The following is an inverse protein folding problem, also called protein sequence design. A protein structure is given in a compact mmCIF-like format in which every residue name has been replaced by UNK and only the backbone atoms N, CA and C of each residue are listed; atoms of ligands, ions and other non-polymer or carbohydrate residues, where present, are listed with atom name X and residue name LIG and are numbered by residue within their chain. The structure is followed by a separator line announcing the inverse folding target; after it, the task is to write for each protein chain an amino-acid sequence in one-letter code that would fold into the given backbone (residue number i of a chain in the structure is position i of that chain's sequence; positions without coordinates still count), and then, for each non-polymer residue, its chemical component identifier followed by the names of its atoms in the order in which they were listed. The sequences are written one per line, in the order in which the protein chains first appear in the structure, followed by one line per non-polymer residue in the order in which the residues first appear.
data_IF_629362227548
#
_entry.id   IF_629362227548
#
_cell.length_a   1.000
_cell.length_b   1.000
_cell.length_c   1.000
_cell.angle_alpha   90.00
_cell.angle_beta   90.00
_cell.angle_gamma   90.00
#
_symmetry.space_group_name_H-M   'P 1'
#
loop_
_entity.id
_entity.type
_entity.pdbx_description
1 polymer ?
#
# COMPACT_ATOMS: atom_id res chain seq x y z
N UNK A 1 40.75 54.13 -7.59
CA UNK A 1 41.57 53.34 -8.24
C UNK A 1 40.61 52.24 -7.78
N UNK A 2 39.03 52.12 -8.38
CA UNK A 2 38.32 50.73 -7.82
C UNK A 2 39.10 49.13 -8.34
N UNK A 3 39.20 48.61 -7.86
CA UNK A 3 39.26 47.09 -8.06
C UNK A 3 37.87 45.95 -6.89
N UNK A 4 37.14 45.92 -8.12
CA UNK A 4 36.19 45.13 -7.31
C UNK A 4 36.28 43.71 -7.52
N UNK A 5 36.25 42.66 -6.52
CA UNK A 5 35.63 41.47 -6.25
C UNK A 5 34.34 40.80 -5.59
N UNK A 6 32.98 40.36 -6.60
CA UNK A 6 31.77 40.43 -5.98
C UNK A 6 32.12 39.35 -4.81
N UNK A 7 30.82 39.78 -3.65
CA UNK A 7 30.18 38.68 -2.58
C UNK A 7 29.79 37.45 -3.21
N UNK A 8 30.22 36.68 -2.95
CA UNK A 8 28.67 35.99 -2.80
C UNK A 8 30.22 34.63 -2.11
N UNK A 9 29.25 33.84 -0.71
CA UNK A 9 28.35 33.37 0.08
C UNK A 9 28.98 32.15 0.33
N UNK A 10 29.32 31.35 1.51
CA UNK A 10 28.66 30.28 2.43
C UNK A 10 29.46 28.90 1.79
N UNK A 11 30.69 28.51 3.12
CA UNK A 11 30.71 27.42 2.91
C UNK A 11 30.17 26.27 2.59
N UNK A 12 30.42 24.98 2.57
CA UNK A 12 30.76 23.91 3.17
C UNK A 12 30.91 22.51 2.17
N UNK A 13 31.99 21.34 2.69
CA UNK A 13 32.35 20.09 2.58
C UNK A 13 30.64 19.40 3.10
N UNK A 14 30.63 18.32 2.22
CA UNK A 14 30.19 17.24 2.43
C UNK A 14 30.17 15.86 1.49
N UNK A 15 30.41 14.93 1.70
CA UNK A 15 30.47 13.96 0.15
C UNK A 15 28.96 13.51 0.60
N UNK A 16 28.13 13.11 -0.45
CA UNK A 16 26.40 13.27 0.23
C UNK A 16 26.26 11.75 0.18
N UNK A 17 26.72 11.25 1.61
CA UNK A 17 26.16 9.80 1.67
C UNK A 17 25.37 9.51 0.81
N UNK A 18 24.80 7.66 0.55
CA UNK A 18 23.87 7.09 -0.10
C UNK A 18 22.73 7.30 0.89
N UNK A 19 22.37 8.49 0.68
CA UNK A 19 20.67 8.70 2.00
C UNK A 19 19.68 7.85 0.93
N UNK A 20 19.32 6.42 0.81
CA UNK A 20 18.34 6.08 0.29
C UNK A 20 17.51 6.78 0.71
N UNK A 21 16.86 7.19 0.02
CA UNK A 21 15.56 8.15 0.78
C UNK A 21 14.54 7.46 0.87
N UNK A 22 14.48 6.94 2.03
CA UNK A 22 12.83 6.17 2.30
C UNK A 22 12.08 6.93 2.53
N UNK A 23 11.80 7.12 1.56
CA UNK A 23 10.08 8.29 1.31
C UNK A 23 9.00 7.99 2.00
N UNK A 24 8.83 8.83 3.65
CA UNK A 24 8.04 8.41 4.30
C UNK A 24 6.66 8.26 3.62
N UNK A 25 5.96 7.31 2.99
CA UNK A 25 4.70 6.38 2.73
C UNK A 25 3.88 7.59 3.23
N UNK A 26 3.18 8.56 2.07
CA UNK A 26 2.07 9.00 2.69
C UNK A 26 1.35 8.00 3.75
N UNK A 27 0.24 8.70 4.95
CA UNK A 27 -0.52 7.68 5.62
C UNK A 27 -1.27 7.40 4.58
N UNK A 28 -1.14 5.59 4.73
CA UNK A 28 -1.63 4.76 4.36
C UNK A 28 -3.32 4.72 3.64
N UNK A 29 -3.22 5.82 2.45
CA UNK A 29 -4.63 5.85 1.85
C UNK A 29 -5.02 4.38 1.32
N UNK A 30 -5.38 3.28 1.80
CA UNK A 30 -5.21 1.89 1.76
C UNK A 30 -5.65 1.55 0.13
N UNK A 31 -4.75 1.48 -0.37
CA UNK A 31 -4.68 1.68 -1.93
C UNK A 31 -5.83 0.21 -2.10
N UNK A 32 -6.92 0.48 -3.44
CA UNK A 32 -7.55 -0.36 -3.43
C UNK A 32 -6.40 -1.36 -4.40
N UNK A 33 -5.69 -1.22 -5.08
CA UNK A 33 -4.68 -1.59 -5.61
C UNK A 33 -4.07 -2.96 -5.24
N UNK A 34 -3.51 -2.24 -3.40
CA UNK A 34 -3.25 -3.18 -2.42
C UNK A 34 -3.85 -4.50 -2.18
N UNK A 35 -4.85 -4.04 -2.00
CA UNK A 35 -6.13 -4.93 -2.01
C UNK A 35 -6.06 -6.10 -2.61
N UNK A 36 -6.48 -5.55 -4.12
CA UNK A 36 -6.42 -6.25 -5.36
C UNK A 36 -5.15 -7.34 -5.76
N UNK A 37 -3.82 -6.57 -5.51
CA UNK A 37 -3.24 -7.69 -5.33
C UNK A 37 -2.72 -8.83 -4.69
N UNK A 38 -3.47 -8.41 -3.60
CA UNK A 38 -3.91 -9.56 -2.45
C UNK A 38 -4.34 -10.75 -2.69
N UNK A 39 -5.73 -10.31 -3.55
CA UNK A 39 -6.63 -11.19 -3.82
C UNK A 39 -6.28 -12.14 -5.33
N UNK A 40 -5.21 -11.57 -6.68
CA UNK A 40 -4.54 -12.08 -7.38
C UNK A 40 -3.50 -12.76 -6.89
N UNK A 41 -2.82 -12.53 -5.98
CA UNK A 41 -1.70 -12.93 -5.39
C UNK A 41 -2.31 -14.51 -4.65
N UNK A 42 -3.53 -14.60 -4.20
CA UNK A 42 -4.20 -15.61 -3.33
C UNK A 42 -4.30 -16.66 -4.08
N UNK A 43 -3.76 -17.83 -4.70
CA UNK A 43 -4.01 -19.01 -5.46
C UNK A 43 -5.85 -19.54 -4.93
N UNK A 44 -5.52 -19.30 -3.84
CA UNK A 44 -6.60 -20.08 -3.00
C UNK A 44 -8.17 -19.42 -3.19
N UNK A 45 -8.06 -17.65 -3.69
CA UNK A 45 -9.01 -17.25 -3.92
C UNK A 45 -9.45 -16.83 -5.45
N UNK A 46 -8.34 -17.10 -6.30
CA UNK A 46 -8.52 -17.88 -8.01
C UNK A 46 -8.87 -19.50 -7.94
N UNK A 47 -8.98 -19.90 -7.21
CA UNK A 47 -9.31 -21.47 -7.89
C UNK A 47 -10.70 -21.72 -7.55
N UNK A 48 -11.25 -20.40 -6.88
CA UNK A 48 -12.80 -20.43 -6.97
C UNK A 48 -13.19 -19.43 -7.66
N UNK A 49 -13.65 -19.27 -8.78
CA UNK A 49 -14.05 -17.95 -9.68
C UNK A 49 -15.23 -16.98 -8.77
N UNK A 50 -16.25 -17.88 -7.78
CA UNK A 50 -17.14 -16.81 -7.50
C UNK A 50 -16.68 -16.40 -6.26
N UNK A 51 -15.59 -16.86 -5.53
CA UNK A 51 -15.47 -16.69 -3.99
C UNK A 51 -14.45 -15.29 -4.84
N UNK A 52 -13.86 -15.40 -6.16
CA UNK A 52 -12.63 -13.97 -6.56
C UNK A 52 -13.86 -13.11 -7.12
N UNK A 53 -14.91 -13.51 -7.43
CA UNK A 53 -15.45 -11.99 -8.24
C UNK A 53 -16.30 -11.38 -6.68
N UNK A 54 -16.66 -12.58 -5.31
CA UNK A 54 -17.06 -12.16 -4.67
C UNK A 54 -15.93 -11.16 -3.97
N UNK A 55 -14.83 -11.33 -3.64
CA UNK A 55 -13.53 -10.40 -2.99
C UNK A 55 -13.66 -9.12 -3.58
N UNK A 56 -13.72 -9.16 -5.27
CA UNK A 56 -13.04 -8.15 -6.17
C UNK A 56 -14.77 -6.84 -5.52
N UNK A 57 -15.51 -7.59 -5.57
CA UNK A 57 -16.77 -6.81 -5.13
C UNK A 57 -16.92 -6.48 -3.44
N UNK A 58 -16.74 -7.12 -2.57
CA UNK A 58 -16.81 -6.95 -0.93
C UNK A 58 -15.94 -5.84 -1.25
N UNK A 59 -14.40 -6.00 -1.78
CA UNK A 59 -13.06 -4.32 -1.35
C UNK A 59 -13.74 -3.31 -2.30
N UNK A 60 -14.71 -3.19 -2.50
CA UNK A 60 -15.55 -1.56 -3.05
C UNK A 60 -15.61 -0.97 -2.19
N UNK A 61 -16.24 -1.11 -0.78
CA UNK A 61 -16.77 -0.60 0.17
C UNK A 61 -15.07 -0.22 1.04
N UNK A 62 -15.22 0.62 1.26
CA UNK A 62 -14.06 1.54 2.00
C UNK A 62 -13.63 0.53 3.78
N UNK A 63 -14.65 0.92 3.92
CA UNK A 63 -14.46 -0.08 5.56
C UNK A 63 -14.41 -1.37 5.09
N UNK A 64 -14.35 -2.08 4.53
CA UNK A 64 -14.12 -3.20 4.35
C UNK A 64 -12.55 -3.77 3.97
N UNK A 65 -12.26 -2.70 3.32
CA UNK A 65 -10.69 -2.49 3.01
C UNK A 65 -10.36 -2.41 4.13
N UNK A 66 -10.77 -1.15 4.75
CA UNK A 66 -9.82 -0.86 6.27
C UNK A 66 -9.63 -1.97 7.04
N UNK A 67 -10.99 -2.67 7.17
CA UNK A 67 -11.02 -3.87 8.09
C UNK A 67 -10.11 -4.64 7.62
N UNK A 68 -10.05 -5.34 6.60
CA UNK A 68 -8.61 -5.88 5.79
C UNK A 68 -7.76 -6.13 5.95
N UNK A 69 -7.39 -4.50 5.94
CA UNK A 69 -6.03 -4.42 6.66
C UNK A 69 -5.52 -4.29 7.99
N UNK A 70 -6.52 -4.03 8.63
CA UNK A 70 -6.35 -4.53 9.63
C UNK A 70 -6.06 -5.86 10.53
N UNK A 71 -6.30 -6.69 9.39
CA UNK A 71 -6.29 -8.32 9.81
C UNK A 71 -4.52 -8.94 9.08
N UNK A 72 -4.36 -9.33 10.21
CA UNK A 72 -2.72 -10.43 9.76
C UNK A 72 -2.58 -10.65 8.16
N UNK A 73 -1.84 -10.67 7.46
CA UNK A 73 -1.73 -11.32 6.36
C UNK A 73 -2.08 -12.37 6.03
N UNK A 74 -1.98 -13.73 6.81
CA UNK A 74 -1.58 -14.91 7.21
C UNK A 74 -3.54 -15.36 6.67
N UNK A 75 -4.17 -14.39 7.84
CA UNK A 75 -5.60 -14.59 7.93
C UNK A 75 -6.27 -13.60 7.50
N UNK A 76 -5.87 -13.06 5.83
CA UNK A 76 -6.88 -12.69 5.00
C UNK A 76 -7.76 -12.99 4.78
N UNK A 77 -7.08 -14.44 3.88
CA UNK A 77 -7.39 -15.11 3.25
C UNK A 77 -8.83 -15.92 3.86
N UNK A 78 -8.59 -16.06 5.12
CA UNK A 78 -9.67 -16.96 6.05
C UNK A 78 -10.75 -16.36 5.88
N UNK A 79 -10.47 -14.87 5.95
CA UNK A 79 -11.77 -13.87 6.53
C UNK A 79 -13.10 -13.60 5.69
N UNK A 80 -12.23 -13.42 4.27
CA UNK A 80 -12.64 -13.30 3.27
C UNK A 80 -13.71 -14.62 2.47
N UNK A 81 -13.12 -15.57 2.92
CA UNK A 81 -14.10 -17.00 2.85
C UNK A 81 -15.16 -17.03 3.68
N UNK A 82 -14.59 -16.38 5.33
CA UNK A 82 -16.16 -16.63 6.21
C UNK A 82 -16.93 -15.19 5.53
N UNK A 83 -16.60 -14.24 4.91
CA UNK A 83 -17.39 -12.89 4.98
C UNK A 83 -18.57 -13.95 3.54
N UNK A 84 -17.26 -14.66 2.77
CA UNK A 84 -18.37 -15.24 1.80
C UNK A 84 -19.15 -16.03 2.01
N UNK A 85 -18.99 -17.26 2.94
CA UNK A 85 -19.94 -18.52 3.47
C UNK A 85 -21.01 -17.35 4.07
N UNK A 86 -20.87 -16.26 4.81
CA UNK A 86 -21.87 -15.79 5.45
C UNK A 86 -23.40 -14.93 4.54
N UNK A 87 -21.90 -14.56 2.99
CA UNK A 87 -23.69 -13.81 2.50
C UNK A 87 -24.02 -15.04 1.57
N UNK A 88 -23.88 -16.17 1.77
CA UNK A 88 -24.16 -17.62 0.55
C UNK A 88 -24.99 -18.15 1.75
N UNK A 89 -25.80 -17.48 3.39
CA UNK A 89 -26.67 -18.13 3.94
C UNK A 89 -27.79 -16.63 4.45
#
# INVERSE_FOLDING_TARGET
MFSQVVATGEDSWAPSLHQSTLSPKPPSVISVKEVVQLIVGSPEIRANPDLYYFALDHIRDKTTREILMSIPEEDRVWWIKQAYERRAH
#
